data_IF_316957347969
#
_entry.id   IF_316957347969
#
_cell.length_a   1.000
_cell.length_b   1.000
_cell.length_c   1.000
_cell.angle_alpha   90.00
_cell.angle_beta   90.00
_cell.angle_gamma   90.00
#
_symmetry.space_group_name_H-M   'P 1'
#
loop_
_entity.id
_entity.type
_entity.pdbx_description
1 polymer ?
#
# COMPACT_ATOMS: atom_id res chain seq x y z
N UNK A 1 4.51 -17.41 -18.52
CA UNK A 1 5.41 -16.58 -18.89
C UNK A 1 6.83 -16.80 -18.13
N UNK A 2 8.15 -16.93 -18.45
CA UNK A 2 9.18 -17.21 -17.59
C UNK A 2 10.27 -16.52 -18.28
N UNK A 3 10.73 -16.11 -17.13
CA UNK A 3 11.86 -14.60 -17.28
C UNK A 3 11.74 -13.91 -16.02
N UNK A 4 13.25 -13.18 -16.27
CA UNK A 4 14.09 -12.48 -14.91
C UNK A 4 13.29 -11.04 -15.42
N UNK A 5 12.95 -10.52 -14.29
CA UNK A 5 13.07 -9.22 -13.95
C UNK A 5 13.52 -8.32 -14.03
N UNK A 6 13.89 -7.27 -15.02
CA UNK A 6 15.27 -6.12 -14.99
C UNK A 6 14.56 -5.38 -14.18
N UNK A 7 13.35 -4.39 -14.09
CA UNK A 7 12.72 -3.35 -13.31
C UNK A 7 11.59 -3.23 -13.08
N UNK A 8 11.34 -2.85 -12.41
CA UNK A 8 9.71 -2.56 -12.03
C UNK A 8 9.67 -1.20 -10.90
N UNK A 9 8.30 -0.26 -11.47
CA UNK A 9 8.25 1.24 -11.40
C UNK A 9 6.95 1.38 -11.42
N UNK A 10 5.64 2.03 -10.43
CA UNK A 10 5.11 2.48 -11.07
C UNK A 10 5.05 3.90 -11.54
N UNK A 11 3.81 3.74 -12.83
CA UNK A 11 3.45 4.64 -13.96
C UNK A 11 2.66 5.74 -13.22
N UNK A 12 2.84 6.63 -12.42
CA UNK A 12 1.89 7.53 -11.90
C UNK A 12 0.67 8.69 -12.69
N UNK A 13 0.98 8.35 -14.27
CA UNK A 13 0.42 9.25 -14.97
C UNK A 13 -0.86 8.33 -15.51
N UNK A 14 -0.83 6.85 -15.77
CA UNK A 14 -2.05 5.98 -16.14
C UNK A 14 -2.38 5.04 -14.55
N UNK A 15 -2.01 5.39 -13.99
CA UNK A 15 -2.23 4.73 -12.59
C UNK A 15 -1.54 3.19 -12.17
N UNK A 16 -0.63 2.49 -12.88
CA UNK A 16 0.08 1.40 -13.11
C UNK A 16 1.00 0.87 -12.60
N UNK A 17 0.99 -0.51 -12.13
CA UNK A 17 2.81 -0.99 -12.24
C UNK A 17 3.27 -1.30 -13.55
N UNK A 18 4.53 -1.09 -13.48
CA UNK A 18 4.99 -1.68 -14.57
C UNK A 18 6.51 -2.58 -14.19
N UNK A 19 6.61 -3.51 -15.54
CA UNK A 19 7.38 -4.90 -14.93
C UNK A 19 8.11 -4.92 -16.37
N UNK A 20 9.48 -4.86 -16.32
CA UNK A 20 10.44 -5.41 -17.41
C UNK A 20 10.89 -6.67 -17.48
N UNK A 21 10.43 -7.34 -18.18
CA UNK A 21 10.73 -9.14 -18.28
C UNK A 21 11.19 -9.29 -19.45
N UNK A 22 12.82 -9.73 -18.73
CA UNK A 22 13.71 -10.45 -19.97
C UNK A 22 13.01 -12.22 -20.47
N UNK A 23 12.64 -12.65 -21.42
CA UNK A 23 12.69 -14.17 -21.79
C UNK A 23 13.39 -14.23 -22.51
N UNK A 24 13.32 -15.46 -22.66
CA UNK A 24 14.11 -16.06 -24.29
C UNK A 24 13.83 -15.27 -25.59
N UNK A 25 12.58 -14.47 -25.50
CA UNK A 25 12.10 -13.97 -26.69
C UNK A 25 12.38 -12.71 -26.90
N UNK A 26 12.81 -12.21 -25.78
CA UNK A 26 13.70 -10.45 -25.37
C UNK A 26 12.90 -10.35 -24.69
N UNK A 27 12.94 -8.59 -24.62
CA UNK A 27 12.44 -8.21 -23.18
C UNK A 27 11.02 -7.69 -23.45
N UNK A 28 10.44 -8.25 -22.57
CA UNK A 28 8.62 -7.71 -22.77
C UNK A 28 8.07 -6.59 -21.65
N UNK A 29 7.47 -5.54 -21.68
CA UNK A 29 6.61 -4.59 -21.13
C UNK A 29 5.41 -5.02 -20.53
N UNK A 30 5.22 -5.03 -19.28
CA UNK A 30 3.70 -5.80 -18.87
C UNK A 30 3.26 -4.22 -18.13
N UNK A 31 2.09 -4.61 -18.02
CA UNK A 31 1.10 -2.95 -17.23
C UNK A 31 0.28 -3.55 -16.92
N UNK A 32 0.23 -3.49 -15.22
CA UNK A 32 -0.71 -4.23 -14.44
C UNK A 32 -1.45 -2.78 -13.67
N UNK A 33 -2.53 -3.00 -14.22
CA UNK A 33 -3.52 -1.85 -13.83
C UNK A 33 -4.77 -1.96 -12.75
N UNK A 34 -5.00 -3.35 -11.96
CA UNK A 34 -5.35 -3.96 -11.27
C UNK A 34 -4.73 -4.16 -9.74
N UNK A 35 -3.64 -3.78 -9.62
CA UNK A 35 -2.73 -3.33 -8.74
C UNK A 35 -3.02 -2.60 -7.30
N UNK A 36 -3.26 -3.00 -6.34
CA UNK A 36 -3.79 -1.83 -5.79
C UNK A 36 -3.01 -1.82 -4.08
N UNK A 37 -2.41 -0.16 -4.47
CA UNK A 37 -1.06 -0.04 -2.71
C UNK A 37 -1.97 -0.36 -1.67
N UNK A 38 -1.56 -1.02 -0.51
CA UNK A 38 -1.77 -1.22 0.51
C UNK A 38 -0.48 0.02 1.82
N UNK A 39 -0.89 0.77 2.53
CA UNK A 39 -0.25 0.74 3.42
C UNK A 39 -0.82 -0.02 4.75
N UNK A 40 -0.03 -0.44 5.85
CA UNK A 40 -0.79 -0.88 6.96
C UNK A 40 0.02 -0.07 8.19
N UNK A 41 -0.87 0.14 8.97
CA UNK A 41 -0.84 0.83 10.07
C UNK A 41 -1.58 -0.09 11.43
N UNK A 42 -0.42 0.22 12.81
CA UNK A 42 -1.11 -0.41 13.64
C UNK A 42 -0.50 0.38 15.20
N UNK A 43 -1.42 0.10 15.84
CA UNK A 43 -1.47 0.88 17.34
C UNK A 43 -2.44 0.63 18.51
N UNK A 44 -2.77 1.14 19.21
CA UNK A 44 -3.68 0.50 20.25
C UNK A 44 -5.15 0.98 19.56
N UNK A 45 -6.02 -0.32 20.20
CA UNK A 45 -7.22 -0.21 19.13
C UNK A 45 -8.11 1.03 19.51
N UNK A 46 -7.88 1.73 20.44
CA UNK A 46 -8.92 2.98 19.95
C UNK A 46 -8.54 3.91 18.85
N UNK A 47 -6.87 4.45 19.04
CA UNK A 47 -6.52 5.01 17.61
C UNK A 47 -6.88 4.06 16.78
N UNK A 48 -6.64 2.57 16.46
CA UNK A 48 -7.18 2.26 14.97
C UNK A 48 -8.45 2.58 14.82
N UNK A 49 -9.31 2.30 15.63
CA UNK A 49 -10.82 2.27 15.64
C UNK A 49 -11.21 3.73 15.59
N UNK A 50 -10.13 5.17 15.68
CA UNK A 50 -10.36 6.32 15.20
C UNK A 50 -9.88 6.77 14.19
N UNK A 51 -8.92 5.57 13.20
CA UNK A 51 -8.10 5.96 11.81
C UNK A 51 -9.27 4.78 10.69
N UNK A 52 -9.74 4.55 11.69
CA UNK A 52 -10.87 3.27 10.42
C UNK A 52 -11.75 4.09 10.17
N UNK A 53 -12.75 4.85 10.80
CA UNK A 53 -13.60 5.53 10.81
C UNK A 53 -13.40 7.16 9.98
N UNK A 54 -11.74 7.70 10.56
CA UNK A 54 -11.38 9.10 9.42
C UNK A 54 -10.89 9.13 8.30
N UNK A 55 -10.53 8.18 7.72
CA UNK A 55 -9.87 7.69 6.76
C UNK A 55 -10.42 7.46 5.34
N UNK A 56 -12.00 6.71 5.17
CA UNK A 56 -12.60 6.43 3.88
C UNK A 56 -13.00 8.14 3.93
N UNK A 57 -12.94 9.57 4.68
CA UNK A 57 -13.39 10.29 4.04
C UNK A 57 -12.59 10.85 3.38
N UNK A 58 -11.45 10.73 2.86
CA UNK A 58 -10.37 11.08 1.83
C UNK A 58 -10.85 10.42 0.40
N UNK A 59 -10.18 11.43 -0.84
CA UNK A 59 -10.72 10.59 -2.02
C UNK A 59 -9.63 9.51 -2.23
N UNK A 60 -8.51 9.96 -1.94
CA UNK A 60 -7.00 9.03 -2.29
C UNK A 60 -7.32 7.39 -1.27
N UNK A 61 -8.55 7.31 -0.75
CA UNK A 61 -8.49 5.90 -0.01
C UNK A 61 -9.76 5.47 -0.76
N UNK A 62 -8.95 3.89 -1.09
CA UNK A 62 -10.07 2.94 -1.37
C UNK A 62 -10.86 2.12 -0.52
N UNK A 63 -9.95 1.22 0.35
CA UNK A 63 -10.82 1.10 1.60
C UNK A 63 -9.70 0.85 2.91
N UNK A 64 -10.59 0.87 4.00
CA UNK A 64 -9.68 0.27 4.91
C UNK A 64 -10.31 -0.56 5.95
N UNK A 65 -9.19 -1.89 6.19
CA UNK A 65 -10.01 -3.04 6.66
C UNK A 65 -8.81 -3.43 7.97
N UNK A 66 -9.62 -4.12 8.80
CA UNK A 66 -8.65 -4.87 9.67
C UNK A 66 -8.23 -5.91 9.09
N UNK A 67 -7.32 -6.55 8.75
CA UNK A 67 -5.81 -7.49 8.87
C UNK A 67 -4.89 -8.24 10.03
N UNK A 68 -5.10 -9.86 9.54
CA UNK A 68 -3.98 -10.08 10.57
C UNK A 68 -2.59 -10.31 10.00
N UNK A 69 -1.58 -9.05 10.26
CA UNK A 69 -0.21 -9.39 9.37
C UNK A 69 0.68 -9.41 10.32
N UNK A 70 1.53 -9.87 9.82
CA UNK A 70 3.53 -9.94 10.85
C UNK A 70 4.00 -8.55 10.24
N UNK A 71 3.95 -7.53 11.16
CA UNK A 71 4.84 -6.04 10.87
C UNK A 71 6.38 -5.93 10.75
N UNK A 72 7.17 -7.02 11.34
CA UNK A 72 8.50 -7.68 11.21
C UNK A 72 8.74 -8.98 11.38
N UNK A 73 9.62 -8.83 10.46
CA UNK A 73 10.57 -10.68 10.21
C UNK A 73 10.15 -11.44 11.40
N UNK A 74 9.78 -12.42 11.58
CA UNK A 74 9.77 -13.60 12.61
C UNK A 74 8.93 -13.01 13.69
N UNK A 75 7.88 -11.77 13.66
CA UNK A 75 7.28 -11.94 14.95
C UNK A 75 5.91 -12.58 13.73
N UNK A 76 4.90 -12.64 15.39
CA UNK A 76 3.39 -13.12 15.16
C UNK A 76 2.60 -12.41 14.49
N UNK A 77 1.74 -12.63 13.50
CA UNK A 77 0.58 -11.96 13.13
C UNK A 77 -0.11 -10.75 14.25
N UNK A 78 -0.53 -9.79 14.00
CA UNK A 78 -0.79 -8.88 15.05
C UNK A 78 -2.41 -8.06 14.33
N UNK A 79 -3.13 -7.43 14.65
CA UNK A 79 -4.52 -6.78 13.45
C UNK A 79 -3.37 -5.82 13.55
N UNK A 80 -3.71 -5.34 12.30
CA UNK A 80 -3.51 -4.15 11.72
C UNK A 80 -4.60 -3.57 10.66
N UNK A 81 -4.45 -2.16 10.65
CA UNK A 81 -5.65 -1.42 9.24
C UNK A 81 -4.78 -2.07 8.06
N UNK A 82 -5.48 -1.93 7.31
CA UNK A 82 -4.76 -2.07 5.48
C UNK A 82 -5.44 -0.91 4.93
N UNK A 83 -4.60 -0.05 4.85
CA UNK A 83 -5.48 1.13 3.63
C UNK A 83 -5.00 0.74 2.27
N UNK A 84 -6.19 0.29 1.68
CA UNK A 84 -5.95 0.69 0.18
C UNK A 84 -5.99 1.83 -0.46
N UNK A 85 -5.63 2.16 -1.51
CA UNK A 85 -5.11 3.85 -1.94
C UNK A 85 -5.20 3.70 -3.42
N UNK A 86 -6.33 4.73 -3.85
CA UNK A 86 -7.17 4.73 -5.07
C UNK A 86 -5.74 4.77 -6.56
N UNK A 87 -4.73 5.76 -5.62
CA UNK A 87 -3.83 6.19 -6.94
C UNK A 87 -2.26 6.04 -6.55
N UNK A 88 -1.07 5.46 -7.05
CA UNK A 88 -0.42 5.57 -6.64
C UNK A 88 0.32 6.98 -6.44
N UNK A 89 -0.02 8.21 -6.88
CA UNK A 89 0.55 9.55 -6.61
C UNK A 89 0.09 10.12 -4.96
N UNK A 90 -0.97 9.11 -4.61
CA UNK A 90 -1.61 9.57 -3.32
C UNK A 90 -0.97 9.16 -2.04
N UNK A 91 -0.17 8.10 -2.64
CA UNK A 91 0.51 7.06 -1.16
C UNK A 91 1.45 7.99 -0.63
N UNK A 92 2.18 8.64 -0.85
CA UNK A 92 2.11 9.70 0.21
C UNK A 92 1.55 10.75 1.03
N UNK A 93 0.65 11.48 0.34
CA UNK A 93 -0.05 12.35 0.93
C UNK A 93 -1.38 11.24 2.34
N UNK A 94 -1.81 9.76 1.69
CA UNK A 94 -2.58 9.47 2.66
C UNK A 94 -0.80 8.65 4.41
N UNK A 95 0.19 8.12 3.75
CA UNK A 95 0.78 8.40 4.74
C UNK A 95 1.15 9.55 5.73
N UNK A 96 1.26 10.76 4.79
CA UNK A 96 1.49 12.05 6.08
C UNK A 96 0.50 12.00 6.66
N UNK A 97 -0.60 12.01 6.48
CA UNK A 97 -2.20 11.85 6.89
C UNK A 97 -2.12 11.31 7.83
N UNK A 98 -1.56 9.60 7.95
CA UNK A 98 -2.10 8.88 8.98
C UNK A 98 -1.08 9.19 10.20
N UNK A 99 0.12 9.85 9.62
CA UNK A 99 1.37 10.13 10.54
C UNK A 99 1.24 11.15 11.45
N UNK A 100 0.32 12.05 11.16
CA UNK A 100 -0.10 13.43 11.41
C UNK A 100 -1.25 13.15 11.91
N UNK A 101 -2.06 12.06 12.03
CA UNK A 101 -3.18 11.67 13.15
C UNK A 101 -2.61 11.34 13.96
N UNK A 102 -1.29 10.45 13.69
CA UNK A 102 -0.59 9.79 15.05
C UNK A 102 0.15 10.44 15.80
N UNK A 103 0.68 11.78 15.44
CA UNK A 103 1.35 12.79 16.00
C UNK A 103 3.14 12.05 15.49
N UNK A 104 3.08 11.45 14.71
CA UNK A 104 4.26 10.80 14.52
C UNK A 104 4.91 9.26 14.86
N UNK A 105 3.96 9.36 16.37
CA UNK A 105 4.11 8.25 17.52
C UNK A 105 3.93 7.28 17.21
N UNK A 106 2.16 7.50 17.21
CA UNK A 106 1.46 6.22 17.69
C UNK A 106 1.49 5.51 17.05
N UNK A 107 1.60 5.42 15.34
CA UNK A 107 0.87 4.19 14.71
C UNK A 107 2.34 4.46 14.06
N UNK A 108 2.97 2.30 13.99
CA UNK A 108 3.68 1.86 13.66
C UNK A 108 3.64 1.28 12.36
#
# INVERSE_FOLDING_TARGET
MRGWLLDIYPDYKDNSIVYWIKTRKGAHKIVERSFVPKIFAHSSRDDMDELEKALPILDAVLNVEREMKSTWLGEKPREVLGIGIRKFSRIEDVAHTIDNRGKYKRYS
#
